data_IF_100495521680
#
_entry.id   IF_100495521680
#
_cell.length_a   1.000
_cell.length_b   1.000
_cell.length_c   1.000
_cell.angle_alpha   90.00
_cell.angle_beta   90.00
_cell.angle_gamma   90.00
#
_symmetry.space_group_name_H-M   'P 1'
#
loop_
_entity.id
_entity.type
_entity.pdbx_description
1 polymer ?
#
# COMPACT_ATOMS: atom_id res chain seq x y z
N UNK A 1 -2.65 2.96 -8.29
CA UNK A 1 -2.26 3.96 -9.23
C UNK A 1 -1.13 3.07 -9.85
N UNK A 2 -0.22 2.76 -11.01
CA UNK A 2 1.36 2.57 -11.27
C UNK A 2 1.76 3.65 -11.36
N UNK A 3 2.86 3.42 -10.16
CA UNK A 3 3.68 4.61 -9.48
C UNK A 3 4.63 5.22 -11.11
N UNK A 4 5.05 4.50 -11.54
CA UNK A 4 6.26 4.98 -12.65
C UNK A 4 5.44 5.65 -14.13
N UNK A 5 3.86 4.95 -13.94
CA UNK A 5 3.32 6.05 -15.31
C UNK A 5 2.48 6.73 -15.19
N UNK A 6 1.80 6.86 -13.42
CA UNK A 6 1.35 7.83 -12.86
C UNK A 6 -0.40 7.70 -13.88
N UNK A 7 -0.74 6.07 -14.03
CA UNK A 7 -2.03 5.99 -14.97
C UNK A 7 -2.69 4.81 -13.93
N UNK A 8 -4.06 5.05 -13.29
CA UNK A 8 -4.91 3.58 -13.02
C UNK A 8 -4.37 2.43 -13.67
N UNK A 9 -4.20 1.20 -12.46
CA UNK A 9 -3.74 0.28 -12.45
C UNK A 9 -4.81 -0.66 -13.03
N UNK A 10 -4.56 -1.00 -14.49
CA UNK A 10 -5.38 -2.22 -15.16
C UNK A 10 -4.96 -3.90 -15.04
N UNK A 11 -5.94 -4.68 -14.39
CA UNK A 11 -5.65 -5.85 -14.80
C UNK A 11 -7.22 -6.04 -15.80
N UNK A 12 -6.26 -7.03 -16.59
CA UNK A 12 -8.04 -7.51 -17.51
C UNK A 12 -8.59 -6.45 -18.79
N UNK A 13 -7.56 -5.64 -18.72
CA UNK A 13 -8.41 -3.91 -19.36
C UNK A 13 -9.35 -3.01 -18.18
N UNK A 14 -9.25 -4.00 -17.01
CA UNK A 14 -10.53 -2.85 -15.88
C UNK A 14 -9.26 -2.38 -14.69
N UNK A 15 -9.65 -1.21 -14.30
CA UNK A 15 -9.38 -0.50 -13.23
C UNK A 15 -9.73 -1.13 -12.02
N UNK A 16 -8.65 -1.34 -11.56
CA UNK A 16 -8.38 -1.92 -9.89
C UNK A 16 -8.97 -0.89 -9.27
N UNK A 17 -10.08 -1.46 -8.45
CA UNK A 17 -11.24 -0.29 -7.77
C UNK A 17 -11.63 -0.98 -6.46
N UNK A 18 -11.87 -0.62 -5.23
CA UNK A 18 -12.67 -1.59 -4.36
C UNK A 18 -13.52 0.07 -3.51
N UNK A 19 -14.77 -0.75 -3.18
CA UNK A 19 -15.59 0.55 -2.69
C UNK A 19 -16.20 -0.26 -1.59
N UNK A 20 -16.44 0.31 -0.33
CA UNK A 20 -17.79 -0.16 0.40
C UNK A 20 -18.53 0.85 1.28
N UNK A 21 -19.70 0.87 1.44
CA UNK A 21 -20.45 1.47 2.05
C UNK A 21 -20.62 1.21 3.80
N UNK A 22 -20.20 1.82 4.43
CA UNK A 22 -20.25 1.59 6.31
C UNK A 22 -20.89 2.76 6.98
N UNK A 23 -21.17 2.33 8.32
CA UNK A 23 -21.92 3.48 9.04
C UNK A 23 -20.76 3.48 10.39
N UNK A 24 -20.19 4.69 10.76
CA UNK A 24 -19.43 4.82 11.88
C UNK A 24 -20.08 4.58 13.03
N UNK A 25 -19.44 3.52 14.15
CA UNK A 25 -20.01 3.60 15.31
C UNK A 25 -19.26 4.28 16.08
N UNK A 26 -18.00 4.63 15.73
CA UNK A 26 -17.29 5.43 16.83
C UNK A 26 -16.42 7.00 16.25
N UNK A 27 -16.19 7.96 17.28
CA UNK A 27 -15.54 9.02 16.57
C UNK A 27 -14.03 8.73 15.69
N UNK A 28 -13.75 7.56 16.20
CA UNK A 28 -12.18 7.15 16.19
C UNK A 28 -12.45 5.98 15.22
N UNK A 29 -12.42 5.26 14.08
CA UNK A 29 -12.15 4.28 13.71
C UNK A 29 -11.80 3.75 12.31
N UNK A 30 -11.82 2.18 11.83
CA UNK A 30 -11.38 1.45 10.61
C UNK A 30 -12.08 1.12 9.76
N UNK A 31 -11.80 0.76 8.64
CA UNK A 31 -12.80 -0.27 7.88
C UNK A 31 -11.41 -0.92 6.96
N UNK A 32 -11.42 -2.18 6.81
CA UNK A 32 -10.54 -2.55 5.49
C UNK A 32 -11.67 -2.65 4.17
N UNK A 33 -10.74 -2.17 3.12
CA UNK A 33 -10.98 -2.56 1.83
C UNK A 33 -9.83 -3.83 1.20
N UNK A 34 -10.79 -4.63 0.66
CA UNK A 34 -9.51 -6.09 0.13
C UNK A 34 -9.72 -5.86 -1.33
N UNK A 35 -8.44 -5.65 -1.62
CA UNK A 35 -8.40 -6.06 -3.42
C UNK A 35 -7.68 -7.19 -4.04
N UNK A 36 -8.92 -8.31 -4.75
CA UNK A 36 -8.01 -9.26 -5.12
C UNK A 36 -7.78 -9.30 -6.42
N UNK A 37 -6.95 -9.54 -6.90
CA UNK A 37 -6.95 -9.30 -8.30
C UNK A 37 -5.29 -10.55 -8.75
N UNK A 38 -5.34 -10.82 -10.04
CA UNK A 38 -3.60 -11.30 -10.49
C UNK A 38 -2.87 -10.46 -10.53
N UNK A 39 -1.81 -10.32 -9.66
CA UNK A 39 -0.70 -9.42 -9.49
C UNK A 39 0.86 -10.02 -10.28
N UNK A 40 0.60 -10.94 -11.38
CA UNK A 40 1.81 -11.96 -11.48
C UNK A 40 2.40 -10.64 -12.79
N UNK A 41 2.11 -9.98 -13.23
CA UNK A 41 2.30 -8.39 -14.24
C UNK A 41 3.05 -7.54 -13.33
N UNK A 42 3.00 -7.26 -12.04
CA UNK A 42 3.60 -6.61 -11.38
C UNK A 42 4.51 -6.41 -10.69
N UNK A 43 5.10 -8.05 -11.07
CA UNK A 43 6.72 -7.96 -10.60
C UNK A 43 7.86 -6.90 -10.83
N UNK A 44 8.48 -6.11 -9.75
CA UNK A 44 9.74 -5.54 -10.42
C UNK A 44 8.81 -3.80 -9.71
N UNK A 45 7.51 -3.64 -10.10
CA UNK A 45 6.62 -2.50 -10.19
C UNK A 45 6.40 -1.93 -8.69
N UNK A 46 6.02 -0.67 -8.87
CA UNK A 46 5.20 -0.23 -7.39
C UNK A 46 4.03 0.32 -7.58
N UNK A 47 3.16 -0.03 -6.76
CA UNK A 47 1.84 0.58 -6.73
C UNK A 47 1.28 1.26 -5.46
N UNK A 48 0.77 3.02 -5.84
CA UNK A 48 -0.05 3.20 -4.65
C UNK A 48 -1.80 3.03 -4.74
N UNK A 49 -1.65 3.28 -3.52
CA UNK A 49 -3.23 3.81 -3.34
C UNK A 49 -3.43 4.65 -2.80
N UNK A 50 -4.89 5.10 -3.33
CA UNK A 50 -5.66 6.13 -3.66
C UNK A 50 -7.45 5.95 -2.78
N UNK A 51 -7.19 7.12 -1.45
CA UNK A 51 -8.46 6.84 -1.03
C UNK A 51 -9.36 7.98 -1.19
N UNK A 52 -10.86 8.24 -1.26
CA UNK A 52 -11.70 9.15 -1.61
C UNK A 52 -13.09 8.56 -0.35
N UNK A 53 -13.37 9.26 0.05
CA UNK A 53 -14.08 9.39 1.30
C UNK A 53 -15.78 9.92 1.14
N UNK A 54 -16.80 9.64 1.29
CA UNK A 54 -18.13 10.08 0.43
C UNK A 54 -19.56 9.84 1.76
N UNK A 55 -20.07 10.85 1.97
CA UNK A 55 -21.06 10.76 3.04
C UNK A 55 -21.74 11.82 2.15
N UNK A 56 -23.35 11.34 2.13
CA UNK A 56 -24.16 11.59 0.86
C UNK A 56 -23.95 12.32 0.29
N UNK A 57 -22.95 11.80 -1.30
CA UNK A 57 -22.81 12.33 -2.63
C UNK A 57 -21.18 13.27 -2.16
N UNK A 58 -21.38 13.91 -0.97
CA UNK A 58 -20.45 14.74 -0.57
C UNK A 58 -18.80 14.53 -0.47
N UNK A 59 -18.09 14.16 -1.51
CA UNK A 59 -16.53 14.40 -0.51
C UNK A 59 -16.56 14.90 -0.08
N UNK A 60 -15.68 14.57 1.34
CA UNK A 60 -15.40 14.99 3.25
C UNK A 60 -14.08 14.76 3.24
N UNK A 61 -13.09 13.26 2.63
CA UNK A 61 -12.14 13.54 2.52
C UNK A 61 -11.28 12.77 1.42
N UNK A 62 -9.69 12.93 1.43
CA UNK A 62 -9.44 12.03 0.18
C UNK A 62 -7.70 12.10 0.63
N UNK A 63 -7.32 11.16 0.27
CA UNK A 63 -5.71 10.91 0.34
C UNK A 63 -5.45 10.20 -1.25
N UNK A 64 -4.77 11.11 -1.90
CA UNK A 64 -4.16 11.10 -3.26
C UNK A 64 -2.56 11.93 -3.04
N UNK A 65 -1.89 11.10 -2.92
CA UNK A 65 -0.14 11.54 -3.03
C UNK A 65 0.64 9.98 -3.29
N UNK A 66 0.88 10.21 -4.67
CA UNK A 66 1.58 8.88 -5.48
C UNK A 66 3.16 8.65 -4.82
N UNK A 67 3.93 9.78 -4.09
CA UNK A 67 5.09 9.60 -2.75
C UNK A 67 4.63 9.44 -1.88
N UNK A 68 3.57 8.86 -1.53
CA UNK A 68 3.36 8.14 -0.09
C UNK A 68 3.28 6.50 0.15
N UNK A 69 4.80 6.44 0.61
CA UNK A 69 5.64 5.49 1.00
C UNK A 69 4.63 4.36 1.72
N UNK A 70 4.30 4.43 2.74
CA UNK A 70 3.22 3.91 3.62
C UNK A 70 1.90 3.34 2.46
N UNK A 71 1.72 4.40 1.81
CA UNK A 71 0.46 3.29 0.81
C UNK A 71 1.33 2.74 -0.62
N UNK A 72 2.46 2.46 -0.90
CA UNK A 72 3.23 2.78 -1.59
C UNK A 72 3.45 0.81 -1.40
N UNK A 73 3.03 -0.10 -2.46
CA UNK A 73 3.30 -1.89 -2.76
C UNK A 73 4.27 -2.04 -3.61
N UNK A 74 5.35 -2.48 -3.20
CA UNK A 74 6.45 -2.91 -4.14
C UNK A 74 6.48 -4.30 -4.45
N UNK A 75 6.18 -4.84 -5.87
CA UNK A 75 6.55 -6.28 -5.72
C UNK A 75 7.31 -6.56 -6.46
N UNK A 76 8.14 -7.44 -5.50
CA UNK A 76 9.29 -8.21 -6.17
C UNK A 76 9.50 -8.54 -7.07
N UNK A 77 10.80 -8.23 -7.59
CA UNK A 77 11.23 -9.24 -9.44
C UNK A 77 12.06 -10.48 -7.98
N UNK A 78 10.94 -11.86 -9.07
CA UNK A 78 10.85 -12.91 -8.82
C UNK A 78 11.88 -12.81 -9.70
N UNK A 79 13.58 -12.99 -10.10
CA UNK A 79 14.32 -13.39 -10.79
C UNK A 79 14.38 -15.11 -10.98
N UNK A 80 14.24 -15.35 -12.09
CA UNK A 80 14.13 -16.85 -12.24
C UNK A 80 15.38 -17.18 -12.07
N UNK A 81 15.74 -18.15 -11.08
CA UNK A 81 17.06 -18.90 -11.11
C UNK A 81 16.99 -20.16 -12.40
N UNK A 82 17.98 -19.69 -13.20
CA UNK A 82 18.62 -20.96 -14.16
C UNK A 82 19.26 -22.09 -13.38
N UNK A 83 18.99 -23.05 -13.69
CA UNK A 83 19.39 -24.70 -12.50
C UNK A 83 20.64 -24.46 -12.83
N UNK A 84 21.68 -23.94 -12.10
CA UNK A 84 22.93 -23.84 -11.64
C UNK A 84 23.15 -25.21 -12.56
N UNK A 85 24.18 -25.46 -13.93
CA UNK A 85 24.52 -26.99 -13.89
C UNK A 85 25.40 -27.45 -12.44
N UNK A 86 25.10 -28.92 -12.51
CA UNK A 86 25.75 -29.48 -11.29
C UNK A 86 27.31 -30.24 -11.53
N UNK A 87 28.06 -29.50 -11.22
CA UNK A 87 29.14 -29.64 -11.44
C UNK A 87 29.41 -31.07 -10.34
N UNK A 88 29.73 -32.44 -11.12
CA UNK A 88 30.17 -33.70 -10.04
C UNK A 88 31.47 -33.44 -9.14
N UNK A 89 31.29 -33.21 -7.62
CA UNK A 89 32.47 -33.18 -6.94
C UNK A 89 32.81 -34.06 -6.30
N UNK A 90 34.12 -34.55 -6.76
CA UNK A 90 35.20 -35.80 -6.32
C UNK A 90 35.75 -35.16 -4.46
N UNK A 91 35.66 -36.39 -3.61
CA UNK A 91 35.81 -36.12 -2.41
C UNK A 91 36.76 -35.54 -1.52
N UNK A 92 36.36 -35.07 -0.45
CA UNK A 92 36.90 -35.59 0.84
C UNK A 92 38.56 -35.43 1.32
N UNK A 93 39.05 -34.25 2.05
CA UNK A 93 40.04 -35.08 2.58
C UNK A 93 40.13 -33.60 3.85
N UNK A 94 39.23 -33.32 4.92
CA UNK A 94 39.62 -32.90 6.67
C UNK A 94 41.25 -32.34 6.80
N UNK A 95 40.89 -31.47 8.27
CA UNK A 95 39.83 -31.82 9.61
C UNK A 95 39.95 -30.66 10.21
N UNK A 96 38.90 -30.86 11.32
CA UNK A 96 38.12 -30.15 12.00
C UNK A 96 38.80 -29.58 13.02
N UNK A 97 38.33 -28.15 13.47
CA UNK A 97 38.09 -27.75 15.05
C UNK A 97 37.00 -27.35 15.41
N UNK A 98 37.31 -27.30 16.90
CA UNK A 98 36.44 -27.60 17.39
C UNK A 98 35.05 -26.54 18.06
N UNK A 99 33.84 -26.86 18.67
CA UNK A 99 32.83 -26.49 19.19
C UNK A 99 33.05 -26.25 20.64
N UNK A 100 32.31 -25.13 21.75
CA UNK A 100 31.29 -25.71 22.84
C UNK A 100 30.29 -25.77 22.29
N UNK A 101 29.38 -26.48 23.05
CA UNK A 101 27.88 -27.02 23.10
C UNK A 101 27.13 -25.40 24.54
N UNK A 102 25.87 -25.07 23.83
CA UNK A 102 25.05 -24.64 24.94
C UNK A 102 23.39 -24.92 24.17
N UNK A 103 22.65 -25.46 24.84
CA UNK A 103 21.44 -25.77 24.54
C UNK A 103 20.66 -26.11 26.16
N UNK A 104 19.40 -25.61 26.20
CA UNK A 104 18.27 -25.05 25.81
C UNK A 104 16.97 -24.40 26.34
N UNK A 105 16.36 -23.67 25.94
CA UNK A 105 15.01 -22.71 26.06
C UNK A 105 14.57 -21.29 27.23
N UNK A 106 13.72 -21.21 27.37
CA UNK A 106 12.64 -21.62 26.23
C UNK A 106 11.65 -20.13 24.94
N UNK A 107 10.75 -20.92 24.32
CA UNK A 107 10.08 -20.31 23.12
C UNK A 107 8.92 -19.39 23.65
N UNK A 108 9.18 -18.07 23.79
CA UNK A 108 8.03 -17.17 23.93
C UNK A 108 7.06 -16.46 22.66
N UNK A 109 6.28 -17.46 22.01
CA UNK A 109 5.11 -17.44 21.41
C UNK A 109 5.22 -16.13 19.98
N UNK A 110 4.73 -16.63 18.81
CA UNK A 110 4.46 -16.40 17.79
C UNK A 110 3.36 -15.48 17.78
N UNK A 111 3.21 -13.92 18.29
CA UNK A 111 1.86 -13.04 18.45
C UNK A 111 1.95 -12.46 16.94
N UNK A 112 1.36 -13.23 16.21
CA UNK A 112 0.92 -12.31 14.55
C UNK A 112 1.88 -11.26 14.60
N UNK A 113 2.52 -11.23 13.38
CA UNK A 113 2.86 -10.16 12.38
C UNK A 113 1.46 -9.81 11.82
N UNK A 114 1.43 -8.69 12.71
CA UNK A 114 -0.23 -7.78 12.52
C UNK A 114 0.95 -6.93 11.28
N UNK A 115 0.81 -7.36 10.11
CA UNK A 115 1.31 -6.66 8.32
C UNK A 115 1.03 -5.00 9.00
N UNK A 116 2.29 -4.42 8.93
CA UNK A 116 1.42 -2.73 8.42
C UNK A 116 0.63 -2.89 7.72
N UNK A 117 -0.53 -2.45 8.51
CA UNK A 117 -2.11 -1.76 8.16
C UNK A 117 -1.34 -0.11 6.87
N UNK A 118 -1.62 0.02 5.97
CA UNK A 118 -1.63 1.89 5.57
C UNK A 118 -2.06 2.18 6.42
N UNK A 119 -1.97 3.36 7.10
CA UNK A 119 -2.63 4.35 8.11
C UNK A 119 -3.32 5.22 7.23
N UNK A 120 -4.23 5.55 7.04
CA UNK A 120 -4.69 6.74 6.50
C UNK A 120 -5.99 7.56 8.15
N UNK A 121 -5.50 8.79 7.71
CA UNK A 121 -6.30 9.63 8.71
C UNK A 121 -5.62 9.92 10.44
N UNK A 122 -4.43 9.92 10.14
CA UNK A 122 -3.03 9.82 11.35
C UNK A 122 -2.84 11.60 11.54
N UNK A 123 -3.24 12.42 13.04
CA UNK A 123 -2.91 13.64 12.99
C UNK A 123 -2.56 14.36 12.48
N UNK A 124 -3.12 15.79 12.14
CA UNK A 124 -3.47 16.95 11.47
C UNK A 124 -1.90 17.94 11.26
N UNK A 125 -1.05 17.59 11.42
CA UNK A 125 0.01 18.93 11.23
C UNK A 125 0.79 18.39 9.86
N UNK A 126 0.39 17.34 8.80
CA UNK A 126 1.00 17.31 7.31
C UNK A 126 0.31 18.43 6.72
N UNK A 127 1.25 20.02 6.73
CA UNK A 127 1.09 20.65 5.49
C UNK A 127 0.88 20.97 4.65
N UNK A 128 1.00 19.45 3.85
CA UNK A 128 0.82 19.29 2.53
C UNK A 128 -0.64 18.70 2.11
N UNK A 129 -1.82 18.89 2.68
CA UNK A 129 -2.92 18.62 2.19
C UNK A 129 -3.54 19.70 2.06
N UNK A 130 -3.38 20.79 2.75
CA UNK A 130 -4.03 22.37 2.72
C UNK A 130 -3.83 22.84 1.04
N UNK A 131 -3.09 22.02 0.08
CA UNK A 131 -2.86 23.29 -1.38
C UNK A 131 -3.89 22.70 -2.31
N UNK A 132 -4.15 20.97 -2.40
CA UNK A 132 -5.03 20.81 -2.69
C UNK A 132 -7.13 21.51 -2.79
N UNK A 133 -7.08 21.43 -1.21
CA UNK A 133 -8.09 21.56 -0.58
C UNK A 133 -8.85 22.67 -0.53
N UNK A 134 -7.83 24.03 -0.60
CA UNK A 134 -7.99 25.36 -0.94
C UNK A 134 -7.90 25.50 -2.41
N UNK A 135 -7.62 24.98 -3.39
CA UNK A 135 -7.69 25.10 -4.82
C UNK A 135 -9.53 24.20 -5.25
N UNK A 136 -9.74 23.52 -4.46
CA UNK A 136 -11.00 23.09 -4.44
C UNK A 136 -12.28 24.03 -3.98
N UNK A 137 -12.04 24.97 -3.01
CA UNK A 137 -13.07 25.66 -2.25
C UNK A 137 -13.10 26.90 -3.06
N UNK A 138 -11.80 27.60 -3.95
CA UNK A 138 -11.72 28.52 -4.52
C UNK A 138 -12.45 28.26 -5.37
N UNK A 139 -12.69 26.69 -6.71
CA UNK A 139 -13.60 26.96 -7.56
C UNK A 139 -14.73 26.49 -7.53
N UNK A 140 -15.01 25.70 -6.32
CA UNK A 140 -16.33 25.85 -6.09
C UNK A 140 -17.05 27.04 -5.58
N UNK A 141 -16.56 28.09 -4.59
CA UNK A 141 -16.92 29.55 -4.51
C UNK A 141 -17.22 30.34 -5.86
N UNK A 142 -16.33 30.42 -6.44
CA UNK A 142 -16.79 31.08 -7.98
C UNK A 142 -17.77 30.54 -8.44
N UNK A 143 -17.90 29.13 -8.77
CA UNK A 143 -19.37 28.81 -8.83
C UNK A 143 -20.49 29.38 -8.48
N UNK A 144 -20.27 28.75 -7.17
CA UNK A 144 -21.95 29.83 -5.94
C UNK A 144 -21.97 30.86 -6.04
N UNK A 145 -20.95 31.74 -6.10
CA UNK A 145 -21.49 33.00 -6.73
C UNK A 145 -21.87 33.37 -7.71
N UNK A 146 -21.65 32.48 -8.85
CA UNK A 146 -21.85 33.22 -10.57
C UNK A 146 -23.64 32.24 -10.67
N UNK A 147 -23.97 31.59 -9.66
CA UNK A 147 -25.16 30.94 -9.70
C UNK A 147 -25.94 31.76 -8.64
N UNK A 148 -25.81 32.47 -8.20
CA UNK A 148 -26.62 33.17 -6.91
C UNK A 148 -26.73 35.05 -7.69
N UNK A 149 -26.02 35.13 -8.75
CA UNK A 149 -25.96 36.56 -9.32
C UNK A 149 -26.57 36.28 -10.75
N UNK A 150 -27.36 35.29 -11.55
CA UNK A 150 -27.91 35.13 -12.05
C UNK A 150 -28.94 34.45 -12.20
#
# INVERSE_FOLDING_TARGET
MDKATNKPLLVDGKEVTAESKFTTKEKNGSITLDFTFNASALQGKEVVVFEELYQDNVLVAIHVDIEDMGQTVKFKEVKSEQPKPEQPNPDKNTPTSEQPKEQPQPKKEIQSKIGWLPQTGTNLTSWISMAAGALLLIVGGVIFLKRKNA
#
